data_IF_576458127792
#
_entry.id   IF_576458127792
#
_cell.length_a   1.000
_cell.length_b   1.000
_cell.length_c   1.000
_cell.angle_alpha   90.00
_cell.angle_beta   90.00
_cell.angle_gamma   90.00
#
_symmetry.space_group_name_H-M   'P 1'
#
loop_
_entity.id
_entity.type
_entity.pdbx_description
1 polymer ?
#
# COMPACT_ATOMS: atom_id res chain seq x y z
N UNK A 1 -6.90 3.82 -1.85
CA UNK A 1 -5.47 4.81 -2.36
C UNK A 1 -5.03 4.84 -3.88
N UNK A 2 -5.24 6.25 -4.04
CA UNK A 2 -5.35 5.97 -5.92
C UNK A 2 -4.22 6.49 -6.63
N UNK A 3 -2.71 6.52 -5.75
CA UNK A 3 -1.89 7.59 -6.39
C UNK A 3 -0.39 6.85 -5.87
N UNK A 4 -0.59 5.61 -5.49
CA UNK A 4 1.31 4.99 -5.31
C UNK A 4 1.99 5.73 -6.20
N UNK A 5 2.04 5.05 -7.18
CA UNK A 5 3.50 5.83 -8.14
C UNK A 5 4.15 6.91 -8.16
N UNK A 6 2.84 8.25 -8.68
CA UNK A 6 2.85 9.44 -8.21
C UNK A 6 3.55 9.93 -7.44
N UNK A 7 2.95 9.16 -6.03
CA UNK A 7 3.52 10.13 -4.91
C UNK A 7 5.11 9.40 -4.93
N UNK A 8 5.59 8.25 -5.40
CA UNK A 8 6.76 7.30 -4.82
C UNK A 8 7.46 8.30 -5.59
N UNK A 9 7.30 8.71 -7.21
CA UNK A 9 8.28 9.32 -7.76
C UNK A 9 8.28 10.84 -8.13
N UNK A 10 7.81 11.58 -6.95
CA UNK A 10 7.55 12.76 -6.69
C UNK A 10 8.08 12.75 -5.58
N UNK A 11 8.70 12.19 -4.67
CA UNK A 11 9.47 11.87 -3.44
C UNK A 11 8.63 12.56 -2.04
N UNK A 12 7.00 12.78 -2.46
CA UNK A 12 5.94 12.74 -1.72
C UNK A 12 6.01 11.93 -0.88
N UNK A 13 5.73 12.46 0.78
CA UNK A 13 5.50 11.60 1.76
C UNK A 13 3.79 12.00 1.86
N UNK A 14 2.75 10.72 1.82
CA UNK A 14 1.73 11.06 1.78
C UNK A 14 1.07 11.18 3.27
N UNK A 15 0.02 12.24 3.60
CA UNK A 15 -0.48 12.24 4.67
C UNK A 15 -0.95 11.01 5.63
N UNK A 16 -1.66 10.55 4.59
CA UNK A 16 -2.27 9.27 5.48
C UNK A 16 -1.36 7.99 4.50
N UNK A 17 -0.98 7.54 5.82
CA UNK A 17 -0.52 5.97 5.32
C UNK A 17 -0.82 4.79 5.35
N UNK A 18 -2.11 4.65 5.57
CA UNK A 18 -2.84 3.25 5.97
C UNK A 18 -4.66 3.80 5.73
N UNK A 19 -4.86 2.75 5.12
CA UNK A 19 -6.39 2.58 4.92
C UNK A 19 -6.79 1.30 4.56
N UNK A 20 -8.78 1.71 4.49
CA UNK A 20 -9.35 0.31 3.82
C UNK A 20 -9.66 0.46 2.33
N UNK A 21 -9.49 -0.71 1.28
CA UNK A 21 -10.07 -0.65 0.31
C UNK A 21 -10.75 -1.71 0.11
N UNK A 22 -12.07 -2.00 -1.00
CA UNK A 22 -12.45 -3.04 -1.49
C UNK A 22 -12.19 -4.04 -0.60
N UNK A 23 -12.19 -4.74 0.06
CA UNK A 23 -11.61 -5.83 0.55
C UNK A 23 -10.40 -6.30 0.96
N UNK A 24 -9.81 -5.04 1.25
CA UNK A 24 -7.83 -4.93 1.37
C UNK A 24 -8.08 -3.92 2.76
N UNK A 25 -6.74 -4.17 3.58
CA UNK A 25 -6.19 -2.82 4.04
C UNK A 25 -4.84 -2.91 3.21
N UNK A 26 -4.58 -1.47 3.52
CA UNK A 26 -2.93 -0.91 3.12
C UNK A 26 -2.68 -0.08 3.94
N UNK A 27 -0.85 -0.20 3.85
CA UNK A 27 -0.25 0.80 4.78
C UNK A 27 0.98 0.58 3.57
N UNK A 28 1.15 2.20 3.81
CA UNK A 28 2.53 2.84 3.05
C UNK A 28 3.51 2.66 4.23
N UNK A 29 4.82 2.12 3.87
CA UNK A 29 5.73 1.48 4.67
C UNK A 29 7.24 2.17 4.62
N UNK A 30 6.95 2.60 3.41
CA UNK A 30 8.32 4.01 3.63
C UNK A 30 8.20 4.18 2.28
N UNK A 31 9.11 5.12 1.77
CA UNK A 31 9.14 5.62 -0.01
C UNK A 31 9.09 4.51 -1.29
N UNK A 32 8.33 4.22 -2.05
CA UNK A 32 8.20 3.33 -2.94
C UNK A 32 7.95 1.94 -2.24
N UNK A 33 7.63 1.56 -0.97
CA UNK A 33 7.30 0.81 -0.39
C UNK A 33 5.89 0.72 0.56
N UNK A 34 5.09 -0.54 -0.25
CA UNK A 34 3.02 -0.44 -0.15
C UNK A 34 3.23 -1.72 0.71
N UNK A 35 2.35 -1.68 1.39
CA UNK A 35 1.94 -3.25 2.05
C UNK A 35 0.32 -3.03 1.87
N UNK A 36 0.10 -4.37 1.10
CA UNK A 36 -1.69 -4.83 0.96
C UNK A 36 -1.88 -5.82 1.66
N UNK A 37 -3.22 -5.64 2.63
CA UNK A 37 -3.04 -7.10 3.28
C UNK A 37 -4.60 -7.45 3.20
N UNK A 38 -5.20 -8.10 2.54
CA UNK A 38 -6.57 -8.50 2.65
C UNK A 38 -7.65 -9.04 3.65
N UNK A 39 -8.23 -8.38 3.45
CA UNK A 39 -9.50 -8.67 5.12
C UNK A 39 -9.76 -9.99 5.37
N UNK A 40 -9.69 -11.17 4.62
CA UNK A 40 -10.20 -12.75 4.17
C UNK A 40 -8.49 -12.88 4.68
N UNK A 41 -8.33 -14.39 5.30
CA UNK A 41 -7.35 -15.05 5.74
C UNK A 41 -6.57 -15.43 4.20
N UNK A 42 -5.60 -15.14 3.68
CA UNK A 42 -4.56 -15.97 2.90
C UNK A 42 -3.29 -16.49 3.46
N UNK A 43 -2.92 -17.49 2.54
CA UNK A 43 -2.32 -18.82 2.99
C UNK A 43 -0.68 -18.22 2.39
N UNK A 44 -0.53 -16.99 1.88
CA UNK A 44 0.91 -16.72 1.10
C UNK A 44 0.68 -15.35 0.87
N UNK A 45 2.10 -14.99 0.71
CA UNK A 45 2.41 -13.83 0.16
C UNK A 45 3.16 -13.58 -0.84
N UNK A 46 2.73 -12.08 -1.52
CA UNK A 46 3.90 -11.93 -2.77
C UNK A 46 4.65 -11.05 -2.91
N UNK A 47 5.82 -10.58 -2.73
CA UNK A 47 6.34 -9.44 -3.25
C UNK A 47 6.69 -8.88 -4.58
N UNK A 48 6.34 -7.60 -5.45
CA UNK A 48 6.70 -7.48 -6.39
C UNK A 48 8.11 -6.47 -6.48
N UNK A 49 8.79 -6.43 -7.68
CA UNK A 49 9.93 -5.35 -7.51
C UNK A 49 10.22 -5.01 -8.81
#
# INVERSE_FOLDING_TARGET
MDNFLALTLSGTTPRVTQGKGAGFRWRWLGHGLLEVTPGAPVDRAVRLS
#
